data_IF_618997307074
#
_entry.id   IF_618997307074
#
_cell.length_a   1.000
_cell.length_b   1.000
_cell.length_c   1.000
_cell.angle_alpha   90.00
_cell.angle_beta   90.00
_cell.angle_gamma   90.00
#
_symmetry.space_group_name_H-M   'P 1'
#
loop_
_entity.id
_entity.type
_entity.pdbx_description
1 polymer ?
#
# COMPACT_ATOMS: atom_id res chain seq x y z
N UNK A 1 14.51 -11.79 -1.57
CA UNK A 1 14.46 -12.31 -0.29
C UNK A 1 14.59 -12.01 0.25
N UNK A 2 13.68 -10.77 0.90
CA UNK A 2 12.81 -9.85 2.03
C UNK A 2 12.09 -10.85 2.75
N UNK A 3 12.43 -10.28 4.07
CA UNK A 3 11.24 -11.21 4.99
C UNK A 3 9.84 -11.27 4.63
N UNK A 4 9.42 -10.09 3.92
CA UNK A 4 8.26 -10.03 3.29
C UNK A 4 7.89 -10.91 1.75
N UNK A 5 8.90 -10.67 1.16
CA UNK A 5 9.14 -11.86 0.14
C UNK A 5 8.30 -13.36 0.40
N UNK A 6 9.04 -13.96 1.38
CA UNK A 6 9.22 -14.94 1.85
C UNK A 6 7.87 -15.37 2.60
N UNK A 7 7.08 -14.31 3.65
CA UNK A 7 6.03 -14.59 3.86
C UNK A 7 5.13 -14.56 2.61
N UNK A 8 5.05 -13.61 1.55
CA UNK A 8 4.02 -13.82 0.56
C UNK A 8 4.45 -15.29 -0.24
N UNK A 9 5.60 -15.88 -0.67
CA UNK A 9 5.61 -17.42 -1.05
C UNK A 9 5.04 -18.29 -0.21
N UNK A 10 5.16 -18.26 1.10
CA UNK A 10 4.52 -19.25 2.08
C UNK A 10 2.63 -18.58 2.34
N UNK A 11 2.20 -18.03 1.65
CA UNK A 11 0.65 -17.43 1.10
C UNK A 11 -0.03 -18.47 0.93
N UNK A 12 -0.19 -19.63 0.86
CA UNK A 12 -1.10 -20.34 -0.50
C UNK A 12 -2.71 -20.22 -0.18
N UNK A 13 -2.90 -19.39 0.39
CA UNK A 13 -3.95 -19.29 0.78
C UNK A 13 -5.12 -17.83 -0.08
N UNK A 14 -3.50 -16.67 -0.20
CA UNK A 14 -3.22 -15.66 -0.53
C UNK A 14 -4.15 -14.36 0.74
N UNK A 15 -3.74 -15.46 1.64
CA UNK A 15 -4.75 -14.25 3.00
C UNK A 15 -4.06 -13.15 2.96
N UNK A 16 -2.41 -13.17 3.47
CA UNK A 16 -1.60 -11.87 3.64
C UNK A 16 -1.74 -11.39 2.87
N UNK A 17 -1.42 -11.82 1.39
CA UNK A 17 -1.53 -10.53 0.06
C UNK A 17 -2.89 -9.88 0.21
N UNK A 18 -4.47 -10.68 0.37
CA UNK A 18 -5.39 -9.72 0.71
C UNK A 18 -5.32 -8.83 1.76
N UNK A 19 -4.75 -9.38 3.24
CA UNK A 19 -4.54 -8.13 3.76
C UNK A 19 -3.59 -6.87 4.27
N UNK A 20 -2.48 -7.43 2.97
CA UNK A 20 -1.88 -6.03 3.35
C UNK A 20 -2.38 -5.00 1.90
N UNK A 21 -3.43 -5.64 0.86
CA UNK A 21 -4.11 -5.16 -0.24
C UNK A 21 -5.46 -4.20 0.48
N UNK A 22 -5.66 -4.75 1.15
CA UNK A 22 -6.70 -3.68 2.03
C UNK A 22 -6.13 -3.18 2.67
N UNK A 23 -4.96 -3.25 3.87
CA UNK A 23 -4.81 -2.22 4.65
C UNK A 23 -3.70 -1.15 3.90
N UNK A 24 -3.29 -1.04 2.93
CA UNK A 24 -2.80 0.02 1.55
C UNK A 24 -4.00 0.45 1.37
N UNK A 25 -5.19 0.13 1.29
CA UNK A 25 -6.31 0.72 0.55
C UNK A 25 -6.58 1.40 1.81
N UNK A 26 -7.12 1.29 3.46
CA UNK A 26 -7.37 1.94 3.79
C UNK A 26 -6.44 3.20 4.31
N UNK A 27 -4.95 2.63 4.34
CA UNK A 27 -4.03 4.18 4.35
C UNK A 27 -4.10 4.93 3.47
N UNK A 28 -3.89 4.93 1.82
CA UNK A 28 -4.61 5.59 0.77
C UNK A 28 -6.02 6.66 1.32
N UNK A 29 -6.85 5.85 1.28
CA UNK A 29 -8.15 6.30 1.91
C UNK A 29 -8.17 7.72 2.74
N UNK A 30 -7.57 6.87 3.94
CA UNK A 30 -7.38 7.96 4.85
C UNK A 30 -6.31 8.97 5.00
N UNK A 31 -5.43 8.84 3.88
CA UNK A 31 -4.47 9.96 3.76
C UNK A 31 -5.64 11.13 2.31
N UNK A 32 -6.37 10.36 1.42
CA UNK A 32 -7.21 11.39 1.05
C UNK A 32 -7.81 11.97 1.77
N UNK A 33 -8.79 11.29 2.30
CA UNK A 33 -9.74 12.22 3.27
C UNK A 33 -9.36 13.30 4.55
N UNK A 34 -7.93 13.29 4.66
CA UNK A 34 -7.14 14.19 5.37
C UNK A 34 -6.85 15.26 4.52
N UNK A 35 -6.25 14.97 2.87
CA UNK A 35 -5.98 16.10 2.04
C UNK A 35 -7.72 17.02 1.89
N UNK A 36 -8.67 16.26 1.40
CA UNK A 36 -10.00 16.85 1.27
C UNK A 36 -10.22 17.71 2.40
N UNK A 37 -9.82 17.24 3.73
CA UNK A 37 -10.43 18.35 4.70
C UNK A 37 -9.43 19.29 4.79
N UNK A 38 -8.43 19.59 3.74
CA UNK A 38 -7.56 21.13 3.54
C UNK A 38 -6.40 20.74 5.15
N UNK A 39 -5.11 21.00 4.72
CA UNK A 39 -4.43 21.48 5.57
C UNK A 39 -3.33 22.18 4.96
N UNK A 40 -2.40 22.04 5.97
CA UNK A 40 -1.48 23.42 5.53
C UNK A 40 -0.26 22.76 4.85
N UNK A 41 0.16 23.72 4.20
CA UNK A 41 1.27 23.42 2.43
C UNK A 41 2.15 22.35 3.12
N UNK A 42 2.41 22.62 4.08
CA UNK A 42 3.68 21.28 4.52
C UNK A 42 3.49 20.21 4.89
N UNK A 43 1.85 19.80 5.33
CA UNK A 43 1.33 18.91 5.90
C UNK A 43 0.56 18.51 4.11
N UNK A 44 0.35 19.06 3.10
CA UNK A 44 0.01 18.27 2.04
C UNK A 44 1.01 18.20 0.92
N UNK A 45 2.05 19.01 1.43
CA UNK A 45 3.46 18.05 0.49
C UNK A 45 3.60 16.59 1.22
N UNK A 46 3.69 16.45 2.59
CA UNK A 46 4.05 15.38 3.22
C UNK A 46 3.08 14.40 2.89
N UNK A 47 1.36 14.33 2.95
CA UNK A 47 0.30 13.56 2.60
C UNK A 47 0.60 13.20 1.24
N UNK A 48 0.60 14.26 0.30
CA UNK A 48 0.52 13.76 -1.31
C UNK A 48 1.71 12.69 -1.35
N UNK A 49 2.99 13.11 -0.91
CA UNK A 49 3.93 11.51 -1.09
C UNK A 49 3.40 10.84 -0.55
N UNK A 50 3.34 10.58 0.77
CA UNK A 50 3.07 9.37 1.36
C UNK A 50 1.49 8.46 0.93
N UNK A 51 0.31 9.19 0.33
CA UNK A 51 -0.24 8.64 -0.82
C UNK A 51 -0.01 8.04 -1.87
N UNK A 52 1.38 8.93 -3.07
CA UNK A 52 2.03 8.42 -3.80
C UNK A 52 3.02 7.23 -3.09
N UNK A 53 3.30 6.90 -2.49
CA UNK A 53 4.29 5.73 -2.16
C UNK A 53 3.25 4.62 -1.58
N UNK A 54 2.29 4.93 -1.31
CA UNK A 54 1.11 3.74 -0.73
C UNK A 54 0.65 3.38 -2.14
N UNK A 55 0.39 4.29 -3.06
CA UNK A 55 -0.17 3.61 -4.36
C UNK A 55 1.07 2.95 -5.24
N UNK A 56 2.55 3.17 -4.92
CA UNK A 56 3.75 2.41 -5.20
C UNK A 56 3.67 0.92 -4.76
N UNK A 57 3.72 1.27 -3.45
CA UNK A 57 3.56 -0.21 -2.85
C UNK A 57 2.79 -1.16 -2.86
N UNK A 58 1.62 -0.79 -3.20
CA UNK A 58 0.18 -1.33 -3.68
C UNK A 58 0.65 -2.11 -5.54
N UNK A 59 1.21 -1.08 -6.39
CA UNK A 59 1.82 -1.58 -7.48
C UNK A 59 2.72 -2.81 -7.13
N UNK A 60 4.22 -2.35 -6.74
CA UNK A 60 4.95 -3.51 -6.38
C UNK A 60 4.28 -4.56 -6.11
N UNK A 61 3.44 -4.84 -4.66
CA UNK A 61 2.81 -6.20 -4.18
C UNK A 61 1.79 -7.05 -5.18
N UNK A 62 1.20 -6.29 -6.27
CA UNK A 62 0.70 -6.65 -7.29
C UNK A 62 1.31 -7.55 -8.25
N UNK A 63 2.77 -6.28 -8.57
CA UNK A 63 3.32 -7.33 -9.62
C UNK A 63 3.89 -8.17 -9.09
N UNK A 64 4.19 -8.54 -7.92
CA UNK A 64 4.68 -9.58 -7.36
C UNK A 64 4.36 -10.96 -7.00
N UNK A 65 2.95 -10.21 -7.02
CA UNK A 65 1.78 -11.87 -6.98
C UNK A 65 1.79 -11.98 -8.34
N UNK A 66 1.62 -11.21 -9.16
CA UNK A 66 1.68 -11.67 -11.26
C UNK A 66 2.37 -12.09 -11.45
N UNK A 67 3.94 -12.36 -10.79
CA UNK A 67 4.86 -12.79 -11.15
C UNK A 67 5.16 -14.28 -11.02
N UNK A 68 4.04 -14.41 -9.84
CA UNK A 68 4.21 -16.03 -9.12
C UNK A 68 3.25 -16.84 -9.44
N UNK A 69 2.00 -16.56 -10.47
CA UNK A 69 0.50 -16.76 -10.80
C UNK A 69 1.26 -17.76 -12.37
#
# INVERSE_FOLDING_TARGET
>A
MTDLEQVLDNDPTGAEVKKLKETLFQAQTSIKRKLDQGCNPQQYQLLTKQHEAYIAAQAVLEQYVSQQS
#
